data_IF_398952554375
#
_entry.id   IF_398952554375
#
_cell.length_a   1.000
_cell.length_b   1.000
_cell.length_c   1.000
_cell.angle_alpha   90.00
_cell.angle_beta   90.00
_cell.angle_gamma   90.00
#
_symmetry.space_group_name_H-M   'P 1'
#
loop_
_entity.id
_entity.type
_entity.pdbx_description
1 polymer ?
#
# COMPACT_ATOMS: atom_id res chain seq x y z
N UNK A 1 -14.59 -45.84 62.33
CA UNK A 1 -13.50 -44.63 61.34
C UNK A 1 -14.57 -44.66 59.86
N UNK A 2 -15.06 -43.59 59.28
CA UNK A 2 -15.51 -43.54 58.26
C UNK A 2 -14.77 -42.96 57.12
N UNK A 3 -14.00 -43.60 56.24
CA UNK A 3 -13.12 -42.73 55.14
C UNK A 3 -14.00 -42.27 54.28
N UNK A 4 -14.22 -41.02 54.09
CA UNK A 4 -14.69 -40.37 53.04
C UNK A 4 -13.74 -40.16 51.71
N UNK A 5 -13.72 -40.85 51.16
CA UNK A 5 -13.24 -40.79 49.69
C UNK A 5 -13.72 -39.76 48.84
N UNK A 6 -12.45 -38.63 48.53
CA UNK A 6 -13.12 -37.34 47.73
C UNK A 6 -12.40 -37.49 46.64
N UNK A 7 -13.05 -37.83 45.49
CA UNK A 7 -12.73 -38.06 43.81
C UNK A 7 -12.46 -36.58 43.79
N UNK A 8 -11.51 -36.28 43.06
CA UNK A 8 -10.90 -34.73 42.82
C UNK A 8 -10.85 -35.13 40.98
N UNK A 9 -12.13 -34.49 40.36
CA UNK A 9 -12.60 -34.01 39.34
C UNK A 9 -11.92 -33.31 38.12
N UNK A 10 -10.77 -33.92 37.47
CA UNK A 10 -9.67 -33.76 36.53
C UNK A 10 -10.21 -32.68 35.73
N UNK A 11 -10.94 -31.85 35.60
CA UNK A 11 -11.23 -30.67 34.31
C UNK A 11 -10.46 -30.64 33.30
N UNK A 12 -10.56 -31.22 32.04
CA UNK A 12 -9.85 -31.57 31.07
C UNK A 12 -10.18 -30.03 30.24
N UNK A 13 -10.24 -29.06 30.46
CA UNK A 13 -9.73 -27.88 29.24
C UNK A 13 -9.40 -27.94 28.27
N UNK A 14 -10.49 -28.61 27.58
CA UNK A 14 -9.75 -28.32 25.84
C UNK A 14 -9.26 -27.30 26.01
N UNK A 15 -8.33 -27.45 25.41
CA UNK A 15 -7.20 -26.21 24.29
C UNK A 15 -8.08 -26.01 23.25
N UNK A 16 -8.92 -25.21 22.99
CA UNK A 16 -9.36 -24.75 21.42
C UNK A 16 -7.77 -24.36 20.82
N UNK A 17 -7.71 -24.93 20.30
CA UNK A 17 -6.51 -24.08 18.90
C UNK A 17 -6.92 -23.42 18.21
N UNK A 18 -6.96 -21.48 18.51
CA UNK A 18 -7.37 -20.77 18.02
C UNK A 18 -5.71 -20.90 16.70
N UNK A 19 -6.14 -21.23 15.83
CA UNK A 19 -5.69 -20.76 14.58
C UNK A 19 -5.62 -19.31 14.05
N UNK A 20 -4.40 -18.64 14.58
CA UNK A 20 -4.12 -17.18 14.13
C UNK A 20 -3.94 -17.62 12.85
N UNK A 21 -4.32 -16.89 11.44
CA UNK A 21 -3.89 -17.12 10.45
C UNK A 21 -3.15 -15.84 10.05
N UNK A 22 -1.77 -16.13 10.05
CA UNK A 22 -1.04 -14.87 9.78
C UNK A 22 -1.41 -13.81 8.69
N UNK A 23 -1.45 -12.77 8.92
CA UNK A 23 -1.93 -11.76 8.11
C UNK A 23 -0.77 -12.00 6.85
N UNK A 24 -1.14 -12.88 5.83
CA UNK A 24 -0.54 -12.37 4.76
C UNK A 24 -0.33 -11.16 3.76
N UNK A 25 0.92 -11.03 3.85
CA UNK A 25 1.38 -9.57 3.93
C UNK A 25 1.09 -9.61 2.12
N UNK A 26 -0.06 -8.29 2.23
CA UNK A 26 -0.32 -8.18 0.93
C UNK A 26 0.82 -7.82 -0.37
N UNK A 27 0.81 -8.74 -1.25
CA UNK A 27 1.68 -8.53 -1.98
C UNK A 27 1.77 -7.06 -3.16
N UNK A 28 2.61 -6.49 -2.96
CA UNK A 28 2.34 -4.68 -3.22
C UNK A 28 3.99 -4.53 -3.68
N UNK A 29 3.73 -3.88 -4.98
CA UNK A 29 4.65 -2.61 -5.21
C UNK A 29 4.90 -1.67 -4.47
N UNK A 30 6.15 -1.52 -3.69
CA UNK A 30 6.38 -0.46 -2.84
C UNK A 30 7.15 0.68 -3.64
N UNK A 31 6.53 1.61 -2.76
CA UNK A 31 7.47 2.99 -2.97
C UNK A 31 7.05 4.32 -2.39
N UNK A 32 7.80 4.39 -2.02
CA UNK A 32 7.95 5.81 -1.15
C UNK A 32 7.24 5.40 0.51
N UNK A 33 6.69 4.01 0.67
CA UNK A 33 5.47 3.89 1.93
C UNK A 33 4.48 3.67 0.97
N UNK A 34 4.27 3.77 0.20
CA UNK A 34 2.68 3.20 -0.35
C UNK A 34 2.98 2.18 -1.47
N UNK A 35 1.57 1.86 -1.11
CA UNK A 35 1.62 0.20 -2.01
C UNK A 35 1.29 0.24 -3.31
N UNK A 36 1.44 -0.30 -3.85
CA UNK A 36 0.66 -0.29 -5.32
C UNK A 36 -0.08 -1.44 -5.90
N UNK A 37 -0.73 -1.75 -6.62
CA UNK A 37 -1.36 -2.99 -7.66
C UNK A 37 -0.64 -3.54 -8.61
N UNK A 38 -0.74 -4.39 -8.95
CA UNK A 38 -0.27 -5.01 -10.21
C UNK A 38 -1.08 -3.99 -11.53
N UNK A 39 -0.20 -3.57 -12.65
CA UNK A 39 -0.28 -2.80 -13.92
C UNK A 39 -0.61 -1.72 -13.62
N UNK A 40 -0.28 -0.43 -11.86
CA UNK A 40 0.07 0.87 -11.81
C UNK A 40 1.27 1.36 -12.13
N UNK A 41 1.33 2.32 -12.84
CA UNK A 41 1.86 2.95 -13.36
C UNK A 41 2.79 4.52 -12.70
N UNK A 42 4.01 4.75 -12.23
CA UNK A 42 4.00 5.76 -11.97
C UNK A 42 5.43 5.93 -12.26
N UNK A 43 5.75 7.32 -12.00
CA UNK A 43 6.65 8.35 -12.27
C UNK A 43 8.04 7.61 -10.47
N UNK A 44 9.29 7.37 -11.06
CA UNK A 44 10.35 7.20 -10.15
C UNK A 44 11.82 7.81 -10.84
N UNK A 45 12.21 9.03 -10.17
CA UNK A 45 12.83 9.66 -10.84
C UNK A 45 13.23 9.99 -12.12
N UNK A 46 13.75 9.47 -13.84
CA UNK A 46 13.55 9.83 -14.60
C UNK A 46 12.99 8.85 -15.80
N UNK A 47 12.18 7.59 -15.10
CA UNK A 47 11.21 6.88 -15.97
C UNK A 47 9.95 6.62 -15.09
N UNK A 48 9.00 5.88 -16.32
CA UNK A 48 8.26 5.42 -15.77
C UNK A 48 8.11 3.97 -15.59
N UNK A 49 7.30 3.61 -14.27
CA UNK A 49 7.68 2.28 -13.86
C UNK A 49 6.18 1.59 -14.16
N UNK A 50 6.17 0.34 -14.18
CA UNK A 50 4.82 -0.25 -13.97
C UNK A 50 5.03 -1.34 -13.07
N UNK A 51 3.97 -1.32 -12.16
CA UNK A 51 3.92 -2.70 -11.25
C UNK A 51 4.16 -3.89 -11.83
N UNK A 52 4.64 -4.86 -12.34
CA UNK A 52 4.78 -5.94 -12.84
C UNK A 52 3.80 -6.96 -11.56
N UNK A 53 3.82 -8.18 -12.46
CA UNK A 53 2.68 -9.22 -12.15
C UNK A 53 3.74 -10.44 -10.82
N UNK A 54 4.49 -10.06 -10.37
CA UNK A 54 6.01 -10.54 -9.59
C UNK A 54 6.24 -9.66 -8.61
N UNK A 55 5.20 -8.38 -8.28
CA UNK A 55 5.62 -7.47 -7.64
C UNK A 55 6.75 -6.68 -7.58
N UNK A 56 7.22 -6.60 -8.92
CA UNK A 56 8.52 -6.15 -9.07
C UNK A 56 8.40 -4.79 -9.99
N UNK A 57 9.06 -3.34 -9.71
CA UNK A 57 8.85 -2.50 -10.16
C UNK A 57 9.71 -2.56 -12.04
N UNK A 58 8.95 -2.08 -13.11
CA UNK A 58 9.98 -2.50 -14.02
C UNK A 58 9.89 -1.06 -15.18
N UNK A 59 10.75 -0.90 -15.60
CA UNK A 59 10.22 0.78 -16.83
C UNK A 59 9.08 0.06 -17.78
N UNK A 60 8.96 0.99 -18.45
CA UNK A 60 7.47 0.98 -18.89
C UNK A 60 7.65 2.34 -20.01
N UNK A 61 7.15 2.05 -21.14
CA UNK A 61 7.36 3.15 -22.17
C UNK A 61 5.33 4.05 -22.29
N UNK A 62 4.58 3.49 -21.26
CA UNK A 62 3.46 3.91 -20.74
C UNK A 62 3.43 4.93 -20.09
N UNK A 63 1.76 5.74 -20.33
CA UNK A 63 2.21 6.71 -19.06
C UNK A 63 2.19 6.89 -17.94
N UNK A 64 2.26 7.37 -16.72
CA UNK A 64 1.77 7.41 -15.50
C UNK A 64 0.76 7.51 -15.21
N UNK A 65 -0.17 6.89 -14.23
CA UNK A 65 -1.38 6.71 -13.80
C UNK A 65 -1.83 7.78 -13.09
N UNK A 66 -0.27 8.95 -12.30
CA UNK A 66 -0.42 9.93 -11.94
C UNK A 66 0.82 10.69 -10.75
N UNK A 67 1.30 11.66 -10.67
CA UNK A 67 2.10 12.05 -10.01
C UNK A 67 1.57 11.81 -8.17
N UNK A 68 3.21 11.48 -7.57
CA UNK A 68 3.49 11.42 -6.50
C UNK A 68 3.61 13.27 -5.93
N UNK A 69 2.82 13.86 -4.99
CA UNK A 69 3.79 14.75 -4.33
C UNK A 69 3.33 14.42 -2.74
N UNK A 70 4.61 15.18 -1.93
CA UNK A 70 4.24 14.93 -0.53
C UNK A 70 3.94 14.02 0.29
N UNK A 71 4.17 12.59 -0.42
CA UNK A 71 3.90 11.09 -0.02
C UNK A 71 2.59 10.54 -0.22
N UNK A 72 1.90 11.52 -1.15
CA UNK A 72 0.56 11.39 -1.47
C UNK A 72 0.36 11.24 -3.03
N UNK A 73 -0.24 10.39 -3.75
CA UNK A 73 -0.69 10.39 -4.53
C UNK A 73 -2.04 10.94 -5.59
N UNK A 74 -2.18 11.66 -7.09
CA UNK A 74 -2.81 12.54 -7.36
C UNK A 74 -2.95 12.28 -9.14
N UNK A 75 -3.97 11.71 -9.47
CA UNK A 75 -4.16 11.21 -10.66
C UNK A 75 -4.08 12.67 -11.68
N UNK A 76 -3.59 11.93 -12.69
CA UNK A 76 -3.54 13.29 -14.09
C UNK A 76 -4.61 14.16 -14.05
N UNK A 77 -3.98 15.41 -14.28
CA UNK A 77 -5.22 16.79 -14.36
C UNK A 77 -5.53 17.10 -13.43
N UNK A 78 -4.74 17.00 -11.79
CA UNK A 78 -5.03 17.31 -10.34
C UNK A 78 -4.13 18.74 -10.30
N UNK A 79 -4.82 19.64 -10.00
CA UNK A 79 -3.83 20.40 -9.78
C UNK A 79 -3.86 21.05 -8.26
N UNK A 80 -2.46 20.99 -8.16
CA UNK A 80 -2.12 21.32 -6.58
C UNK A 80 -1.08 22.48 -6.18
N UNK A 81 -1.46 23.62 -4.82
CA UNK A 81 -0.99 24.59 -4.91
C UNK A 81 -2.30 25.50 -4.03
N UNK A 82 -1.00 26.17 -3.65
CA UNK A 82 -1.93 27.68 -2.38
C UNK A 82 -2.46 28.45 -3.42
N UNK A 83 -2.96 29.44 -2.35
CA UNK A 83 -3.52 30.76 -2.59
C UNK A 83 -2.38 31.38 -3.47
N UNK A 84 -1.37 31.63 -2.56
CA UNK A 84 0.10 32.68 -2.80
C UNK A 84 1.29 31.67 -3.33
N UNK A 85 0.82 30.26 -3.62
CA UNK A 85 1.90 29.67 -4.22
C UNK A 85 1.70 29.27 -5.52
N UNK A 86 2.66 29.14 -6.25
CA UNK A 86 2.44 28.56 -7.67
C UNK A 86 1.55 27.21 -7.85
N UNK A 87 0.43 27.02 -8.80
CA UNK A 87 -0.26 25.95 -9.19
C UNK A 87 0.55 24.84 -9.87
N UNK A 88 0.56 24.28 -9.74
CA UNK A 88 1.05 22.86 -10.67
C UNK A 88 -0.04 21.40 -11.13
N UNK A 89 0.00 21.41 -12.23
CA UNK A 89 -0.70 20.38 -12.84
C UNK A 89 0.00 19.35 -12.95
N UNK A 90 -0.41 17.83 -12.58
CA UNK A 90 0.04 16.44 -12.68
C UNK A 90 -0.12 16.34 -14.28
N UNK A 91 1.07 16.30 -14.79
CA UNK A 91 0.77 15.41 -16.24
C UNK A 91 1.13 13.61 -16.26
N UNK A 92 0.76 13.59 -17.70
CA UNK A 92 0.29 12.06 -17.69
C UNK A 92 1.74 11.21 -17.85
N UNK A 93 3.02 12.39 -18.35
CA UNK A 93 4.48 11.43 -17.69
C UNK A 93 5.05 11.36 -16.08
N UNK A 94 4.09 11.68 -15.08
CA UNK A 94 4.08 11.38 -13.77
C UNK A 94 4.62 12.95 -13.06
N UNK A 95 4.83 13.95 -13.62
CA UNK A 95 5.57 15.17 -13.38
C UNK A 95 4.90 16.15 -13.07
N UNK A 96 4.79 17.15 -12.24
CA UNK A 96 4.52 18.78 -12.23
C UNK A 96 4.70 19.27 -12.82
N UNK A 97 3.73 19.87 -13.51
CA UNK A 97 4.19 21.26 -14.62
C UNK A 97 3.44 22.65 -14.12
N UNK A 98 4.42 23.56 -14.11
CA UNK A 98 3.85 25.08 -13.60
C UNK A 98 2.58 25.38 -14.88
N UNK A 99 1.26 25.67 -13.94
CA UNK A 99 0.56 26.08 -14.71
C UNK A 99 0.14 27.75 -14.30
N UNK A 100 0.90 28.69 -14.63
CA UNK A 100 0.99 29.94 -14.40
C UNK A 100 -0.93 30.50 -14.44
N UNK A 101 -0.55 31.46 -13.66
CA UNK A 101 -1.87 32.06 -14.06
C UNK A 101 -2.18 33.02 -14.73
#
# INVERSE_FOLDING_TARGET
MRSIISTVLILLASDAAIAQEAPLEQQRCWLGGMGYSIGSTVRANDAVMVCSPTFVWQNTNTSASGCIYKGEFYSTGAIEGGKDSPKNECQPDGTWASVAP
#
